data_IF_806378000749
#
_entry.id   IF_806378000749
#
_cell.length_a   1.000
_cell.length_b   1.000
_cell.length_c   1.000
_cell.angle_alpha   90.00
_cell.angle_beta   90.00
_cell.angle_gamma   90.00
#
_symmetry.space_group_name_H-M   'P 1'
#
loop_
_entity.id
_entity.type
_entity.pdbx_description
1 polymer ?
#
# COMPACT_ATOMS: atom_id res chain seq x y z
N UNK A 1 -7.37 -35.42 -19.43
CA UNK A 1 -8.81 -36.41 -18.78
C UNK A 1 -9.27 -35.35 -18.15
N UNK A 2 -10.38 -34.67 -18.06
CA UNK A 2 -11.21 -33.97 -17.71
C UNK A 2 -12.50 -34.71 -16.27
N UNK A 3 -11.92 -34.75 -15.46
CA UNK A 3 -12.87 -35.47 -14.01
C UNK A 3 -14.00 -34.64 -13.34
N UNK A 4 -15.36 -34.32 -14.33
CA UNK A 4 -16.21 -33.99 -13.98
C UNK A 4 -17.38 -34.66 -12.69
N UNK A 5 -16.87 -34.24 -11.83
CA UNK A 5 -17.58 -34.86 -10.38
C UNK A 5 -19.03 -33.96 -10.09
N UNK A 6 -20.17 -34.08 -10.78
CA UNK A 6 -21.37 -33.32 -9.65
C UNK A 6 -21.76 -34.17 -8.72
N UNK A 7 -21.99 -33.07 -7.75
CA UNK A 7 -23.06 -33.15 -6.62
C UNK A 7 -23.79 -32.09 -6.71
N UNK A 8 -25.10 -31.90 -6.70
CA UNK A 8 -26.20 -33.28 -5.95
C UNK A 8 -26.90 -32.54 -5.45
N UNK A 9 -28.12 -31.65 -5.16
CA UNK A 9 -29.65 -31.74 -4.80
C UNK A 9 -29.62 -30.67 -3.02
N UNK A 10 -30.55 -29.86 -2.97
CA UNK A 10 -31.60 -29.46 -2.36
C UNK A 10 -30.88 -29.98 -0.81
N UNK A 11 -31.58 -28.37 -0.45
CA UNK A 11 -32.48 -28.17 0.99
C UNK A 11 -33.10 -26.51 0.70
N UNK A 12 -34.28 -26.09 0.87
CA UNK A 12 -34.48 -24.80 0.72
C UNK A 12 -35.04 -24.98 2.45
N UNK A 13 -34.93 -23.72 3.02
CA UNK A 13 -35.55 -23.20 3.93
C UNK A 13 -35.69 -21.99 4.50
N UNK A 14 -37.30 -21.48 3.76
CA UNK A 14 -37.46 -20.23 4.15
C UNK A 14 -38.01 -20.10 5.71
N UNK A 15 -37.34 -18.89 6.48
CA UNK A 15 -38.01 -18.71 7.89
C UNK A 15 -38.44 -17.14 7.94
N UNK A 16 -39.32 -17.33 7.62
CA UNK A 16 -40.41 -15.61 7.95
C UNK A 16 -39.77 -14.54 8.22
N UNK A 17 -40.38 -13.36 7.83
CA UNK A 17 -40.60 -12.23 8.27
C UNK A 17 -41.10 -12.10 9.86
N UNK A 18 -40.48 -11.23 10.54
CA UNK A 18 -41.04 -10.55 12.08
C UNK A 18 -40.79 -9.09 12.23
N UNK A 19 -41.55 -8.19 12.04
CA UNK A 19 -41.39 -7.22 11.90
C UNK A 19 -41.73 -7.34 13.81
N UNK A 20 -40.92 -6.41 14.60
CA UNK A 20 -41.03 -5.51 15.81
C UNK A 20 -40.12 -4.52 16.35
N UNK A 21 -40.86 -3.26 16.08
CA UNK A 21 -40.30 -1.82 16.86
C UNK A 21 -40.52 -2.51 18.35
N UNK A 22 -39.70 -2.24 19.73
CA UNK A 22 -40.01 -1.11 20.32
C UNK A 22 -38.48 -0.99 21.66
N UNK A 23 -38.32 0.15 22.03
CA UNK A 23 -37.79 1.36 22.70
C UNK A 23 -37.26 0.49 23.54
N UNK A 24 -35.92 0.31 23.89
CA UNK A 24 -35.66 0.85 25.60
C UNK A 24 -34.34 1.80 25.69
N UNK A 25 -34.14 3.16 26.52
CA UNK A 25 -33.66 3.38 26.65
C UNK A 25 -32.06 3.10 27.87
N UNK A 26 -30.89 3.92 27.58
CA UNK A 26 -30.28 4.26 28.80
C UNK A 26 -28.67 4.22 28.71
N UNK A 27 -27.89 5.13 28.28
CA UNK A 27 -26.60 5.22 29.11
C UNK A 27 -25.75 5.05 29.57
N UNK A 28 -24.13 4.79 28.83
CA UNK A 28 -23.07 5.29 29.47
C UNK A 28 -21.85 5.71 28.68
N UNK A 29 -21.77 7.23 28.51
CA UNK A 29 -20.30 7.44 29.44
C UNK A 29 -19.03 6.94 28.62
N UNK A 30 -18.36 8.14 27.93
CA UNK A 30 -16.84 8.04 28.06
C UNK A 30 -16.43 7.03 26.78
N UNK A 31 -15.50 8.22 25.79
CA UNK A 31 -14.41 8.76 26.04
C UNK A 31 -13.90 9.27 24.61
N UNK A 32 -13.66 10.56 24.80
CA UNK A 32 -12.38 11.32 24.20
C UNK A 32 -11.13 10.74 24.13
N UNK A 33 -10.41 10.18 22.97
CA UNK A 33 -8.95 9.97 23.06
C UNK A 33 -8.58 10.69 21.26
N UNK A 34 -8.83 12.15 21.60
CA UNK A 34 -7.14 12.13 21.62
C UNK A 34 -5.80 11.69 21.56
N UNK A 35 -6.11 11.52 19.83
CA UNK A 35 -5.14 10.45 19.35
C UNK A 35 -4.21 11.79 18.10
N UNK A 36 -3.80 12.84 18.94
CA UNK A 36 -2.54 14.05 18.13
C UNK A 36 -1.64 14.10 19.59
N UNK A 37 -1.14 13.39 19.81
CA UNK A 37 0.20 13.25 21.23
C UNK A 37 1.38 12.43 21.04
N UNK A 38 1.84 11.36 19.98
CA UNK A 38 2.68 10.03 20.47
C UNK A 38 3.57 10.24 19.01
N UNK A 39 4.17 11.39 18.88
CA UNK A 39 5.18 11.62 17.12
C UNK A 39 6.57 12.30 17.98
N UNK A 40 6.54 12.24 19.32
CA UNK A 40 8.11 12.76 19.56
C UNK A 40 8.83 12.62 20.87
N UNK A 41 8.17 11.16 21.49
CA UNK A 41 9.21 10.35 22.58
C UNK A 41 9.56 9.04 22.03
N UNK A 42 9.15 8.25 21.35
CA UNK A 42 9.83 7.22 20.87
C UNK A 42 11.20 7.25 19.80
N UNK A 43 11.77 8.31 19.24
CA UNK A 43 12.75 8.24 18.10
C UNK A 43 14.26 7.47 19.29
N UNK A 44 14.31 7.58 20.38
CA UNK A 44 15.32 7.10 20.78
C UNK A 44 14.96 5.53 21.08
N UNK A 45 13.92 4.73 21.00
CA UNK A 45 13.87 3.54 20.85
C UNK A 45 14.07 3.05 19.90
N UNK A 46 14.11 3.47 18.15
CA UNK A 46 14.32 3.00 17.25
C UNK A 46 15.26 1.96 17.29
N UNK A 47 15.11 0.49 16.32
CA UNK A 47 16.30 -0.43 16.47
C UNK A 47 17.19 0.54 15.23
N UNK A 48 18.69 0.04 15.38
CA UNK A 48 19.76 0.60 14.56
C UNK A 48 19.09 0.18 13.10
N UNK A 49 18.98 -0.81 12.66
CA UNK A 49 18.86 -1.58 11.70
C UNK A 49 17.71 -0.76 10.92
N UNK A 50 16.51 -0.13 11.64
CA UNK A 50 15.29 0.40 10.97
C UNK A 50 15.72 1.97 10.82
N UNK A 51 16.73 2.50 11.28
CA UNK A 51 17.61 3.66 10.88
C UNK A 51 18.09 3.19 9.51
N UNK A 52 19.23 2.66 9.48
CA UNK A 52 19.93 2.01 8.38
C UNK A 52 19.13 1.87 7.53
N UNK A 53 17.80 1.08 7.57
CA UNK A 53 16.39 0.91 6.24
C UNK A 53 16.65 2.17 5.64
N UNK A 54 16.14 3.29 6.97
CA UNK A 54 15.31 4.36 6.16
C UNK A 54 16.26 5.06 5.37
N UNK A 55 17.65 5.22 6.14
CA UNK A 55 18.47 6.18 5.00
C UNK A 55 19.09 4.97 3.36
N UNK A 56 18.72 3.89 3.63
CA UNK A 56 18.72 2.95 2.20
C UNK A 56 17.57 3.47 1.61
N UNK A 57 16.76 3.49 1.92
CA UNK A 57 15.36 3.53 1.26
C UNK A 57 15.03 5.14 0.62
N UNK A 58 15.63 5.99 1.32
CA UNK A 58 16.29 7.53 0.98
C UNK A 58 17.21 7.44 -0.46
N UNK A 59 18.33 6.80 0.21
CA UNK A 59 19.43 6.51 -1.28
C UNK A 59 18.70 6.09 -2.37
N UNK A 60 17.60 4.83 -2.15
CA UNK A 60 17.09 4.91 -3.45
C UNK A 60 16.21 5.51 -4.37
N UNK A 61 15.45 5.94 -3.32
CA UNK A 61 14.08 6.96 -3.59
C UNK A 61 15.18 7.98 -4.57
N UNK A 62 16.30 8.60 -4.37
CA UNK A 62 17.35 9.69 -4.98
C UNK A 62 17.68 9.02 -6.10
N UNK A 63 17.83 7.67 -6.56
CA UNK A 63 18.51 6.99 -7.21
C UNK A 63 17.43 6.33 -9.05
N UNK A 64 16.78 5.19 -8.39
CA UNK A 64 15.81 4.66 -8.87
C UNK A 64 14.31 5.02 -8.25
N UNK A 65 13.98 5.22 -9.83
CA UNK A 65 12.04 5.38 -9.06
C UNK A 65 11.88 4.12 -8.66
N UNK A 66 11.29 3.79 -7.83
CA UNK A 66 10.73 2.80 -6.93
C UNK A 66 8.91 3.17 -6.72
N UNK A 67 8.24 2.31 -6.55
CA UNK A 67 6.69 1.87 -5.98
C UNK A 67 7.52 1.76 -4.39
N UNK A 68 6.31 2.14 -3.41
CA UNK A 68 6.42 1.78 -1.94
C UNK A 68 6.45 0.07 -2.02
N UNK A 69 6.01 -0.80 -2.68
CA UNK A 69 6.24 -2.43 -2.33
C UNK A 69 7.48 -2.60 -2.59
N UNK A 70 7.79 -1.70 -4.21
CA UNK A 70 9.16 -1.92 -4.83
C UNK A 70 9.73 -2.30 -4.07
N UNK A 71 10.34 -0.87 -3.31
CA UNK A 71 11.07 -0.78 -2.66
C UNK A 71 11.50 -1.42 -1.38
N UNK A 72 10.24 -1.76 -0.91
CA UNK A 72 9.70 -2.95 0.57
C UNK A 72 10.76 -3.96 0.04
N UNK A 73 10.59 -4.89 -0.97
CA UNK A 73 10.64 -6.00 -1.54
C UNK A 73 12.77 -5.69 -1.30
N UNK A 74 12.65 -4.98 -2.26
CA UNK A 74 14.29 -4.60 -2.52
C UNK A 74 15.12 -4.86 -1.27
N UNK A 75 14.28 -3.77 -0.29
CA UNK A 75 14.86 -3.96 1.03
C UNK A 75 15.60 -4.81 1.75
N UNK A 76 14.39 -5.70 1.86
CA UNK A 76 14.25 -7.61 2.05
C UNK A 76 15.08 -8.14 1.56
N UNK A 77 14.88 -8.25 -0.12
CA UNK A 77 15.66 -9.14 -0.88
C UNK A 77 16.98 -8.85 -0.84
N UNK A 78 17.39 -7.85 -1.08
CA UNK A 78 19.16 -7.38 -1.89
C UNK A 78 19.65 -6.85 -0.48
N UNK A 79 19.01 -6.00 0.37
CA UNK A 79 20.14 -5.25 1.64
C UNK A 79 19.85 -6.29 2.62
N UNK A 80 18.67 -7.20 2.76
CA UNK A 80 18.57 -8.34 3.76
C UNK A 80 18.36 -7.77 5.59
N UNK A 81 17.33 -6.74 4.74
CA UNK A 81 16.96 -5.98 6.04
C UNK A 81 15.41 -6.72 6.19
N UNK A 82 15.39 -6.77 7.77
CA UNK A 82 14.17 -7.81 8.22
C UNK A 82 13.12 -7.15 7.68
N UNK A 83 12.12 -7.96 7.34
CA UNK A 83 10.50 -7.56 7.21
C UNK A 83 10.18 -5.91 7.72
N UNK A 84 9.96 -6.48 9.08
CA UNK A 84 9.80 -5.17 10.01
C UNK A 84 10.19 -3.97 9.74
N UNK A 85 12.12 -3.79 9.59
CA UNK A 85 12.61 -3.13 9.34
C UNK A 85 12.40 -2.15 7.95
N UNK A 86 12.16 -3.36 6.63
CA UNK A 86 12.17 -2.50 5.20
C UNK A 86 10.33 -2.00 5.39
N UNK A 87 9.43 -2.43 6.26
CA UNK A 87 7.96 -1.90 6.53
C UNK A 87 8.25 -0.68 7.24
N UNK A 88 8.83 -0.35 8.32
CA UNK A 88 9.23 0.85 8.91
C UNK A 88 9.82 1.90 7.98
N UNK A 89 10.80 1.15 7.27
CA UNK A 89 11.63 2.06 6.19
C UNK A 89 10.77 2.79 4.93
N UNK A 90 10.03 2.03 4.47
CA UNK A 90 9.49 2.82 3.63
C UNK A 90 7.91 3.82 3.80
N UNK A 91 7.68 3.70 5.17
CA UNK A 91 6.90 4.53 6.04
C UNK A 91 7.21 5.64 6.35
N UNK A 92 8.31 5.82 7.01
CA UNK A 92 8.78 6.95 7.60
C UNK A 92 10.49 7.24 7.24
N UNK A 93 10.63 7.02 5.56
CA UNK A 93 11.72 7.98 5.20
C UNK A 93 11.24 9.51 3.88
N UNK A 94 10.03 9.42 4.30
CA UNK A 94 9.60 10.93 3.88
C UNK A 94 9.56 10.73 2.03
N UNK A 95 9.19 9.80 1.92
CA UNK A 95 9.23 9.33 0.46
C UNK A 95 8.42 9.93 -0.35
N UNK A 96 7.91 10.71 -1.45
CA UNK A 96 6.72 11.24 -2.29
C UNK A 96 6.81 9.83 -3.57
N UNK A 97 5.68 9.09 -3.14
CA UNK A 97 5.52 7.94 -3.93
C UNK A 97 4.82 8.82 -5.56
N UNK A 98 4.30 9.86 -5.09
CA UNK A 98 3.82 10.37 -6.45
C UNK A 98 4.67 11.01 -7.36
N UNK A 99 5.33 10.96 -6.47
CA UNK A 99 6.95 11.52 -7.72
C UNK A 99 7.58 10.84 -7.90
N UNK A 100 7.44 9.93 -7.41
CA UNK A 100 8.70 8.26 -7.58
C UNK A 100 7.81 7.80 -8.69
N UNK A 101 6.48 7.44 -8.69
CA UNK A 101 5.34 7.02 -9.99
C UNK A 101 5.57 8.07 -11.52
N UNK A 102 5.57 9.32 -11.09
CA UNK A 102 5.96 10.48 -12.27
C UNK A 102 7.05 10.00 -12.50
N UNK A 103 8.36 10.15 -11.76
CA UNK A 103 9.70 10.00 -12.69
C UNK A 103 9.89 8.36 -13.25
N UNK A 104 9.40 7.74 -12.96
CA UNK A 104 8.68 6.23 -13.26
C UNK A 104 8.64 6.06 -14.42
N UNK A 105 6.82 7.13 -14.85
CA UNK A 105 6.32 7.31 -16.07
C UNK A 105 6.85 7.84 -17.31
N UNK A 106 7.59 8.94 -16.45
CA UNK A 106 8.59 9.86 -17.42
C UNK A 106 9.65 8.76 -18.21
N UNK A 107 10.22 8.11 -16.77
CA UNK A 107 11.47 6.76 -17.59
C UNK A 107 10.84 6.22 -18.61
N UNK A 108 9.70 5.76 -18.90
CA UNK A 108 8.59 5.13 -19.71
C UNK A 108 8.69 5.31 -21.04
N UNK A 109 8.44 6.92 -20.97
CA UNK A 109 7.66 7.75 -22.29
C UNK A 109 9.09 8.09 -23.09
N UNK A 110 10.25 8.31 -22.10
CA UNK A 110 11.38 8.98 -22.89
C UNK A 110 12.17 7.65 -23.53
N UNK A 111 12.05 6.32 -22.71
CA UNK A 111 13.19 5.22 -23.41
C UNK A 111 12.63 4.39 -23.99
N UNK A 112 11.27 4.48 -24.22
CA UNK A 112 10.07 3.13 -24.18
C UNK A 112 9.21 3.59 -24.86
N UNK A 113 8.98 4.88 -25.18
CA UNK A 113 7.79 5.63 -26.51
C UNK A 113 6.95 5.00 -26.07
N UNK A 114 6.07 4.30 -24.81
CA UNK A 114 4.79 4.16 -24.67
C UNK A 114 3.69 4.99 -24.07
N UNK A 115 2.62 4.31 -24.51
CA UNK A 115 1.20 5.66 -24.43
C UNK A 115 0.92 5.62 -23.00
N UNK A 116 0.02 6.72 -22.14
CA UNK A 116 0.24 7.06 -21.27
C UNK A 116 -0.81 5.93 -20.61
N UNK A 117 -1.67 5.19 -21.37
CA UNK A 117 -2.44 4.27 -21.04
C UNK A 117 -1.85 2.66 -20.60
N UNK A 118 -0.94 2.67 -21.18
CA UNK A 118 0.30 2.00 -20.95
C UNK A 118 1.17 1.86 -20.39
N UNK A 119 1.70 3.12 -19.54
CA UNK A 119 2.72 3.58 -18.46
C UNK A 119 1.80 2.94 -17.43
N UNK A 120 0.32 3.41 -17.50
CA UNK A 120 -0.26 3.42 -16.36
C UNK A 120 -0.46 1.79 -15.87
N UNK A 121 -0.80 1.05 -16.50
CA UNK A 121 -1.25 -0.16 -16.28
C UNK A 121 0.58 -1.01 -16.24
N UNK A 122 1.39 -0.44 -16.76
CA UNK A 122 2.77 -1.07 -16.26
C UNK A 122 2.80 -0.65 -15.03
N UNK A 123 3.01 0.51 -14.58
CA UNK A 123 3.14 1.34 -13.09
C UNK A 123 2.45 0.72 -12.04
N UNK A 124 1.01 0.24 -12.25
CA UNK A 124 0.02 -0.50 -11.60
C UNK A 124 0.41 -2.39 -11.02
N UNK A 125 0.67 -2.78 -12.51
CA UNK A 125 0.96 -4.11 -12.37
C UNK A 125 2.04 -4.87 -12.44
N UNK A 126 3.02 -4.25 -12.59
CA UNK A 126 4.46 -4.32 -12.80
C UNK A 126 5.19 -3.37 -11.58
N UNK A 127 5.24 -2.77 -11.76
CA UNK A 127 6.48 -1.89 -10.52
C UNK A 127 5.53 -1.59 -9.25
N UNK A 128 3.93 -2.23 -9.36
CA UNK A 128 3.37 -2.17 -8.27
C UNK A 128 3.05 -0.89 -7.30
N UNK A 129 3.21 -0.02 -8.09
CA UNK A 129 2.41 1.49 -7.78
C UNK A 129 0.90 1.31 -7.49
N UNK A 130 0.48 2.26 -6.34
CA UNK A 130 -0.98 2.19 -6.25
C UNK A 130 -1.41 2.77 -7.80
N UNK A 131 -2.97 2.57 -7.85
CA UNK A 131 -3.87 3.04 -9.23
C UNK A 131 -3.62 4.65 -8.91
N UNK A 132 -3.99 5.40 -7.83
CA UNK A 132 -3.81 6.86 -7.31
C UNK A 132 -2.56 7.22 -7.94
N UNK A 133 -1.27 6.70 -7.35
CA UNK A 133 0.14 7.36 -8.11
C UNK A 133 0.42 6.91 -9.61
N UNK A 134 -0.22 6.24 -10.07
CA UNK A 134 -0.23 5.56 -11.63
C UNK A 134 -1.23 6.24 -12.38
N UNK A 135 -2.62 6.97 -11.50
CA UNK A 135 -3.03 7.94 -12.46
C UNK A 135 -2.57 9.38 -12.39
N UNK A 136 -1.96 9.85 -11.13
CA UNK A 136 -1.55 10.98 -10.75
C UNK A 136 0.09 10.97 -12.01
N UNK A 137 0.98 9.92 -12.02
CA UNK A 137 2.11 10.02 -12.72
C UNK A 137 1.89 10.63 -14.40
N UNK A 138 0.64 9.91 -14.60
CA UNK A 138 0.30 10.06 -16.45
C UNK A 138 -0.54 11.17 -16.53
N UNK A 139 -1.01 11.53 -15.94
CA UNK A 139 -2.02 12.91 -15.56
C UNK A 139 -1.20 14.14 -15.58
N UNK A 140 -0.03 13.87 -15.12
CA UNK A 140 1.35 14.53 -15.32
C UNK A 140 2.64 14.53 -16.30
N UNK A 141 2.82 13.82 -17.20
CA UNK A 141 3.29 13.80 -18.43
C UNK A 141 3.09 14.45 -19.20
N UNK A 142 4.34 14.95 -19.98
CA UNK A 142 3.99 16.19 -20.79
C UNK A 142 4.32 15.42 -22.24
#
# INVERSE_FOLDING_TARGET
MKKILSFGLLSLSVIALTACSQAKSTSSQTSKTSEAKTEQSSESKVPKEYRTAVSKAKQYAGTVPMSKEGLRSQLVSFDKYSQEASNYAVDNAGIDYNKQALEKAKQYQDTMAMSPDAIRDQLVNFDKFTQEEADYAVANLK
#
